data_IF_316138168406
#
_entry.id   IF_316138168406
#
_cell.length_a   1.000
_cell.length_b   1.000
_cell.length_c   1.000
_cell.angle_alpha   90.00
_cell.angle_beta   90.00
_cell.angle_gamma   90.00
#
_symmetry.space_group_name_H-M   'P 1'
#
loop_
_entity.id
_entity.type
_entity.pdbx_description
1 polymer ?
#
# COMPACT_ATOMS: atom_id res chain seq x y z
N UNK A 1 -27.14 -1.09 -8.47
CA UNK A 1 -26.93 -2.48 -7.80
C UNK A 1 -25.95 -2.85 -8.40
N UNK A 2 -26.19 -3.22 -10.04
CA UNK A 2 -25.30 -3.91 -10.78
C UNK A 2 -24.01 -2.86 -10.86
N UNK A 3 -23.62 -1.80 -11.14
CA UNK A 3 -22.58 -0.65 -11.26
C UNK A 3 -21.52 -1.11 -9.43
N UNK A 4 -22.40 -0.91 -8.38
CA UNK A 4 -21.75 -0.84 -7.44
C UNK A 4 -21.26 -2.35 -7.39
N UNK A 5 -21.65 -3.41 -7.43
CA UNK A 5 -21.22 -4.74 -7.71
C UNK A 5 -19.86 -4.99 -8.07
N UNK A 6 -19.85 -3.88 -9.73
CA UNK A 6 -18.92 -4.00 -10.36
C UNK A 6 -17.50 -3.32 -9.88
N UNK A 7 -17.92 -1.94 -9.25
CA UNK A 7 -16.88 -1.49 -8.55
C UNK A 7 -16.32 -2.29 -7.61
N UNK A 8 -17.07 -2.88 -6.67
CA UNK A 8 -16.90 -3.43 -5.47
C UNK A 8 -15.98 -4.53 -6.08
N UNK A 9 -16.17 -5.54 -7.10
CA UNK A 9 -15.34 -6.76 -7.19
C UNK A 9 -14.20 -5.75 -7.97
N UNK A 10 -14.04 -4.63 -9.03
CA UNK A 10 -12.88 -4.13 -9.49
C UNK A 10 -11.71 -4.08 -8.22
N UNK A 11 -12.22 -3.17 -7.13
CA UNK A 11 -11.24 -2.37 -6.14
C UNK A 11 -11.06 -3.69 -5.07
N UNK A 12 -12.22 -4.67 -4.64
CA UNK A 12 -11.81 -5.81 -4.36
C UNK A 12 -10.51 -6.68 -4.87
N UNK A 13 -10.71 -6.89 -6.18
CA UNK A 13 -9.60 -7.44 -7.05
C UNK A 13 -7.91 -6.66 -6.82
N UNK A 14 -8.33 -5.30 -6.69
CA UNK A 14 -6.88 -4.38 -6.76
C UNK A 14 -6.51 -4.27 -5.05
N UNK A 15 -7.20 -4.29 -4.17
CA UNK A 15 -6.95 -4.58 -2.96
C UNK A 15 -6.18 -6.05 -3.00
N UNK A 16 -6.60 -6.90 -3.07
CA UNK A 16 -6.15 -8.01 -2.99
C UNK A 16 -5.25 -8.46 -3.91
N UNK A 17 -4.62 -7.98 -4.75
CA UNK A 17 -3.47 -8.21 -5.64
C UNK A 17 -2.44 -7.45 -5.33
N UNK A 18 -2.60 -5.98 -5.39
CA UNK A 18 -1.89 -5.07 -4.13
C UNK A 18 -1.61 -5.74 -2.62
N UNK A 19 -2.13 -6.51 -2.06
CA UNK A 19 -1.71 -6.91 -0.61
C UNK A 19 -1.14 -8.08 -1.12
N UNK A 20 -1.01 -8.62 -2.11
CA UNK A 20 -0.28 -10.21 -2.59
C UNK A 20 1.15 -9.89 -2.79
N UNK A 21 0.92 -8.47 -3.83
CA UNK A 21 2.12 -8.19 -4.29
C UNK A 21 3.02 -7.53 -2.95
N UNK A 22 2.77 -6.94 -1.93
CA UNK A 22 3.20 -6.31 -1.12
C UNK A 22 4.48 -7.67 -0.27
N UNK A 23 3.67 -8.77 -0.17
CA UNK A 23 4.21 -9.73 0.40
C UNK A 23 5.13 -10.15 -0.52
N UNK A 24 4.88 -10.41 -1.95
CA UNK A 24 5.92 -10.90 -2.82
C UNK A 24 7.08 -10.25 -3.29
N UNK A 25 7.11 -9.00 -3.53
CA UNK A 25 7.93 -8.37 -3.74
C UNK A 25 9.18 -8.49 -2.51
N UNK A 26 10.32 -8.92 -3.08
CA UNK A 26 11.66 -8.14 -2.59
C UNK A 26 12.54 -7.25 -1.73
N UNK A 27 12.01 -6.35 -3.11
CA UNK A 27 12.74 -4.89 -2.91
C UNK A 27 11.32 -3.78 -2.12
N UNK A 28 11.80 -3.62 -1.03
CA UNK A 28 11.28 -3.36 -0.12
C UNK A 28 10.33 -1.38 -0.30
N UNK A 29 10.77 -0.85 -1.16
CA UNK A 29 10.24 0.28 -1.81
C UNK A 29 8.95 0.40 -2.43
N UNK A 30 9.55 -1.00 -3.60
CA UNK A 30 8.11 -1.43 -3.82
C UNK A 30 6.76 -2.05 -3.27
N UNK A 31 7.58 -3.13 -2.32
CA UNK A 31 6.62 -3.36 -1.04
C UNK A 31 5.37 -2.34 -0.64
N UNK A 32 6.46 -1.26 -0.13
CA UNK A 32 5.89 -0.16 0.28
C UNK A 32 4.63 0.80 -0.86
N UNK A 33 4.75 0.77 -1.81
CA UNK A 33 4.27 1.70 -2.64
C UNK A 33 2.86 0.86 -3.11
N UNK A 34 3.03 -0.54 -3.02
CA UNK A 34 1.94 -1.78 -3.16
C UNK A 34 1.03 -1.34 -1.94
N UNK A 35 1.43 -1.47 -1.06
CA UNK A 35 1.22 -1.40 0.34
C UNK A 35 0.34 0.21 0.10
N UNK A 36 0.71 1.52 -0.30
CA UNK A 36 0.17 2.46 -0.79
C UNK A 36 -1.42 2.02 -1.66
N UNK A 37 -1.50 1.42 -2.23
CA UNK A 37 -2.33 1.28 -3.57
C UNK A 37 -3.31 0.36 -3.08
N UNK A 38 -2.95 -0.64 -2.23
CA UNK A 38 -3.69 -0.95 -1.20
C UNK A 38 -4.64 -0.05 0.07
N UNK A 39 -4.28 0.12 0.93
CA UNK A 39 -4.76 1.11 1.93
C UNK A 39 -6.00 2.85 0.96
N UNK A 40 -4.83 3.18 -0.34
CA UNK A 40 -6.32 3.84 -1.10
C UNK A 40 -7.13 3.03 -1.64
N UNK A 41 -7.11 1.80 -2.25
CA UNK A 41 -8.49 0.80 -2.56
C UNK A 41 -9.37 0.41 -1.21
N UNK A 42 -8.84 0.72 -0.02
CA UNK A 42 -9.42 0.45 1.16
C UNK A 42 -10.45 1.48 1.40
N UNK A 43 -9.91 2.78 1.17
CA UNK A 43 -10.68 4.06 1.27
C UNK A 43 -11.78 4.11 0.69
N UNK A 44 -11.49 3.60 -1.25
CA UNK A 44 -12.96 3.69 -1.76
C UNK A 44 -13.85 2.74 -1.28
N UNK A 45 -13.48 1.24 -0.67
CA UNK A 45 -14.19 0.88 -0.20
C UNK A 45 -15.26 1.64 0.85
N UNK A 46 -14.73 2.10 1.73
CA UNK A 46 -15.16 3.20 3.02
C UNK A 46 -15.99 4.23 2.16
N UNK A 47 -15.80 4.49 0.73
CA UNK A 47 -17.18 5.50 -0.01
C UNK A 47 -18.66 4.73 -0.28
N UNK A 48 -17.67 3.75 -0.67
CA UNK A 48 -18.73 2.50 -1.28
C UNK A 48 -19.95 2.17 -0.20
N UNK A 49 -19.35 2.35 0.94
CA UNK A 49 -20.29 1.93 2.29
C UNK A 49 -20.84 3.33 2.69
N UNK A 50 -21.00 4.40 2.06
CA UNK A 50 -21.34 5.99 2.51
C UNK A 50 -20.80 5.63 3.88
N UNK A 51 -19.46 5.64 4.16
CA UNK A 51 -18.47 6.24 5.39
C UNK A 51 -17.54 7.11 5.16
N UNK A 52 -17.89 8.29 4.34
CA UNK A 52 -17.60 9.41 4.72
C UNK A 52 -16.28 9.71 5.19
N UNK A 53 -16.77 10.08 6.95
CA UNK A 53 -15.63 10.26 7.28
C UNK A 53 -14.46 9.23 7.96
N UNK A 54 -15.03 8.10 8.00
CA UNK A 54 -13.43 7.33 7.80
C UNK A 54 -12.90 6.52 6.97
N UNK A 55 -13.32 7.03 5.33
CA UNK A 55 -12.77 6.88 4.21
C UNK A 55 -11.97 8.27 4.26
N UNK A 56 -12.01 9.40 4.49
CA UNK A 56 -10.95 10.81 4.71
C UNK A 56 -9.97 10.19 5.88
N UNK A 57 -10.67 10.00 6.76
CA UNK A 57 -9.38 9.36 8.10
C UNK A 57 -8.87 8.17 7.58
N UNK A 58 -8.95 6.75 6.68
CA UNK A 58 -8.25 6.29 6.43
C UNK A 58 -6.85 6.81 5.12
N UNK A 59 -7.49 7.94 4.46
CA UNK A 59 -6.24 8.67 3.76
C UNK A 59 -5.22 9.34 4.29
N UNK A 60 -5.83 10.36 5.56
CA UNK A 60 -4.99 11.34 6.43
C UNK A 60 -4.04 10.76 7.14
N UNK A 61 -4.93 9.36 7.63
CA UNK A 61 -4.06 8.81 8.77
C UNK A 61 -3.34 7.58 8.19
N UNK A 62 -4.05 6.66 7.26
CA UNK A 62 -2.71 5.74 7.10
C UNK A 62 -1.93 6.29 5.87
N UNK A 63 -2.79 6.48 4.80
CA UNK A 63 -2.03 6.78 3.44
C UNK A 63 -1.17 8.15 3.71
N UNK A 64 -1.43 8.79 4.59
CA UNK A 64 -0.59 10.04 4.81
C UNK A 64 0.72 10.39 5.83
N UNK A 65 0.19 9.17 6.72
CA UNK A 65 0.95 9.11 7.97
C UNK A 65 1.59 8.10 8.20
N UNK A 66 0.84 6.83 8.45
CA UNK A 66 1.54 5.82 8.55
C UNK A 66 2.60 5.25 7.36
N UNK A 67 1.99 5.20 6.12
CA UNK A 67 2.64 4.67 5.11
C UNK A 67 3.50 5.48 4.61
N UNK A 68 3.92 6.71 4.79
CA UNK A 68 4.82 7.85 4.76
C UNK A 68 6.08 7.28 5.86
N UNK A 69 5.57 7.19 6.78
CA UNK A 69 6.46 6.73 7.89
C UNK A 69 6.86 4.83 7.72
N UNK A 70 6.42 4.25 7.65
CA UNK A 70 6.58 2.65 6.82
C UNK A 70 7.66 3.07 5.78
N UNK A 71 7.20 3.35 4.82
CA UNK A 71 8.26 4.17 3.48
C UNK A 71 9.40 4.05 4.16
N UNK A 72 9.59 5.41 4.55
CA UNK A 72 10.80 6.18 5.07
C UNK A 72 11.71 5.13 6.12
N UNK A 73 10.65 4.05 7.13
CA UNK A 73 11.75 3.39 8.15
C UNK A 73 12.18 2.38 6.96
N UNK A 74 11.56 1.81 6.55
CA UNK A 74 12.06 0.75 5.58
C UNK A 74 13.17 1.30 4.19
N UNK A 75 13.34 2.45 3.89
CA UNK A 75 13.84 2.81 2.93
C UNK A 75 15.74 2.97 3.87
N UNK A 76 15.57 3.72 5.14
CA UNK A 76 16.60 3.97 6.18
C UNK A 76 16.98 2.93 6.22
N UNK A 77 16.38 1.49 6.52
CA UNK A 77 17.21 -0.12 6.85
C UNK A 77 17.85 -0.72 5.80
N UNK A 78 17.70 -0.10 4.87
CA UNK A 78 17.99 -1.29 3.39
C UNK A 78 19.59 -0.81 3.68
N UNK A 79 20.01 -1.79 4.08
CA UNK A 79 21.75 -1.71 4.26
C UNK A 79 22.56 -1.88 2.90
N UNK A 80 23.34 -1.35 2.15
CA UNK A 80 23.47 -1.74 1.14
C UNK A 80 24.84 -2.87 0.61
N UNK A 81 24.30 -4.33 0.55
CA UNK A 81 25.33 -5.29 0.36
C UNK A 81 26.09 -4.75 -0.49
N UNK A 82 27.16 -3.87 -0.41
CA UNK A 82 28.39 -3.50 -1.35
C UNK A 82 29.18 -4.81 -0.96
N UNK A 83 29.73 -5.66 -1.70
CA UNK A 83 30.68 -6.64 -1.72
C UNK A 83 31.89 -5.59 -1.31
N UNK A 84 32.74 -5.59 -0.03
CA UNK A 84 33.95 -4.82 0.41
C UNK A 84 34.74 -5.92 -0.86
N UNK A 85 35.13 -5.52 -1.64
CA UNK A 85 36.69 -5.47 -2.79
C UNK A 85 37.56 -5.53 -1.82
N UNK A 86 37.82 -6.99 -1.29
CA UNK A 86 39.29 -7.29 -0.57
C UNK A 86 40.00 -7.35 -2.08
N UNK A 87 40.44 -6.46 -2.67
CA UNK A 87 41.75 -6.06 -3.23
C UNK A 87 43.11 -6.03 -2.52
N UNK A 88 43.25 -7.60 -2.48
CA UNK A 88 44.92 -8.16 -2.09
C UNK A 88 45.68 -7.32 -3.55
#
# INVERSE_FOLDING_TARGET
MTYDLIAFALFALVTLSSAIGVVLMRDPWHSALLLGVALMSVAVHYVMLAAEFVAVMQVLVYVGGVLILITFAVMLTQTEDSPEVVQT
#
